data_IF_022733797184
#
_entry.id   IF_022733797184
#
_cell.length_a   1.000
_cell.length_b   1.000
_cell.length_c   1.000
_cell.angle_alpha   90.00
_cell.angle_beta   90.00
_cell.angle_gamma   90.00
#
_symmetry.space_group_name_H-M   'P 1'
#
loop_
_entity.id
_entity.type
_entity.pdbx_description
1 polymer ?
#
# COMPACT_ATOMS: atom_id res chain seq x y z
N UNK A 1 -44.61 18.50 -26.43
CA UNK A 1 -43.34 19.31 -26.00
C UNK A 1 -42.58 18.41 -25.53
N UNK A 2 -41.63 17.56 -26.41
CA UNK A 2 -40.52 16.81 -25.71
C UNK A 2 -39.21 17.42 -25.88
N UNK A 3 -38.81 17.73 -24.72
CA UNK A 3 -37.18 18.63 -24.70
C UNK A 3 -35.49 17.56 -24.93
N UNK A 4 -35.63 18.32 -26.53
CA UNK A 4 -34.75 16.90 -26.60
C UNK A 4 -33.13 17.55 -25.92
N UNK A 5 -32.71 16.62 -25.34
CA UNK A 5 -30.86 16.65 -24.83
C UNK A 5 -29.98 16.41 -25.76
N UNK A 6 -29.24 17.48 -26.36
CA UNK A 6 -28.45 17.78 -27.05
C UNK A 6 -27.45 16.95 -26.93
N UNK A 7 -26.76 16.01 -25.99
CA UNK A 7 -25.50 15.71 -25.58
C UNK A 7 -25.55 14.48 -26.22
N UNK A 8 -24.48 14.08 -27.73
CA UNK A 8 -24.14 12.98 -28.76
C UNK A 8 -23.88 12.36 -27.70
N UNK A 9 -23.90 11.35 -27.55
CA UNK A 9 -23.28 10.31 -26.85
C UNK A 9 -22.13 9.31 -27.47
N UNK A 10 -21.91 9.97 -28.76
CA UNK A 10 -21.04 9.58 -29.44
C UNK A 10 -19.45 10.40 -29.53
N UNK A 11 -20.04 11.85 -29.08
CA UNK A 11 -18.53 12.49 -28.75
C UNK A 11 -17.92 12.13 -27.30
N UNK A 12 -19.06 11.76 -26.19
CA UNK A 12 -17.71 11.15 -24.80
C UNK A 12 -16.99 10.06 -24.97
N UNK A 13 -17.67 9.12 -25.93
CA UNK A 13 -16.98 7.59 -26.08
C UNK A 13 -15.60 8.30 -27.04
N UNK A 14 -15.64 9.14 -27.61
CA UNK A 14 -14.41 8.86 -28.37
C UNK A 14 -13.58 9.87 -27.90
N UNK A 15 -14.32 11.23 -26.95
CA UNK A 15 -12.90 11.61 -26.19
C UNK A 15 -12.37 10.46 -24.81
N UNK A 16 -13.07 9.75 -24.20
CA UNK A 16 -13.05 8.55 -23.16
C UNK A 16 -11.62 7.52 -23.78
N UNK A 17 -12.09 7.54 -25.29
CA UNK A 17 -10.91 6.31 -26.24
C UNK A 17 -9.48 7.16 -26.31
N UNK A 18 -9.81 8.18 -26.24
CA UNK A 18 -8.12 8.87 -26.53
C UNK A 18 -8.15 9.91 -25.62
N UNK A 19 -8.64 10.14 -24.30
CA UNK A 19 -8.03 10.32 -23.30
C UNK A 19 -7.73 9.25 -21.86
N UNK A 20 -6.52 8.58 -22.49
CA UNK A 20 -5.90 7.60 -21.37
C UNK A 20 -4.48 8.46 -20.81
N UNK A 21 -5.10 8.97 -19.50
CA UNK A 21 -3.79 10.05 -18.25
C UNK A 21 -2.80 8.97 -17.85
N UNK A 22 -3.56 7.76 -18.11
CA UNK A 22 -1.84 6.79 -18.06
C UNK A 22 -1.05 6.27 -18.95
N UNK A 23 -1.32 6.83 -19.95
CA UNK A 23 -0.38 7.02 -21.18
C UNK A 23 0.56 8.18 -21.10
N UNK A 24 1.53 7.47 -20.99
CA UNK A 24 2.68 9.21 -20.92
C UNK A 24 3.32 8.91 -22.55
N UNK A 25 3.99 9.62 -22.88
CA UNK A 25 4.82 10.11 -24.44
C UNK A 25 5.00 8.92 -25.44
N UNK A 26 5.17 7.41 -25.16
CA UNK A 26 5.59 6.35 -25.92
C UNK A 26 4.63 5.82 -26.37
N UNK A 27 3.05 5.65 -25.71
CA UNK A 27 2.21 5.03 -26.01
C UNK A 27 2.07 3.52 -24.59
N UNK A 28 3.32 3.77 -23.91
CA UNK A 28 3.79 2.81 -22.81
C UNK A 28 2.43 3.07 -21.59
N UNK A 29 2.81 1.86 -21.12
CA UNK A 29 1.54 1.82 -19.83
C UNK A 29 2.61 2.71 -18.76
N UNK A 30 1.98 3.61 -18.11
CA UNK A 30 2.60 4.27 -16.87
C UNK A 30 2.83 3.68 -15.53
N UNK A 31 4.36 3.62 -15.02
CA UNK A 31 4.66 2.73 -14.41
C UNK A 31 5.05 3.20 -12.85
N UNK A 32 4.11 3.25 -12.19
CA UNK A 32 3.54 3.59 -10.76
C UNK A 32 4.85 2.39 -9.35
N UNK A 33 5.50 3.33 -8.96
CA UNK A 33 6.53 2.71 -7.58
C UNK A 33 5.65 3.47 -6.08
N UNK A 34 5.41 2.92 -5.51
CA UNK A 34 4.87 3.45 -4.05
C UNK A 34 5.23 3.42 -2.96
N UNK A 35 5.84 3.64 -2.24
CA UNK A 35 7.37 3.18 -0.65
C UNK A 35 6.44 3.71 0.45
N UNK A 36 6.31 2.45 1.44
CA UNK A 36 5.74 2.96 2.86
C UNK A 36 5.91 1.41 3.23
N UNK A 37 5.16 1.54 4.44
CA UNK A 37 5.49 0.26 5.60
C UNK A 37 3.78 -0.76 5.13
N UNK A 38 4.19 -1.46 5.00
CA UNK A 38 2.56 -2.87 4.72
C UNK A 38 2.94 -3.13 6.59
N UNK A 39 1.80 -3.37 6.85
CA UNK A 39 1.34 -4.03 8.01
C UNK A 39 0.18 -4.89 8.10
N UNK A 40 0.04 -6.11 9.13
CA UNK A 40 -0.39 -6.54 9.36
C UNK A 40 -2.17 -6.18 9.80
N UNK A 41 -3.34 -6.57 9.52
CA UNK A 41 -4.21 -5.91 10.23
C UNK A 41 -5.53 -6.97 10.40
N UNK A 42 -5.53 -6.68 12.25
CA UNK A 42 -6.46 -7.61 12.66
C UNK A 42 -7.77 -6.92 13.18
N UNK A 43 -9.12 -7.71 12.85
CA UNK A 43 -10.03 -7.33 12.88
C UNK A 43 -11.15 -8.35 14.08
N UNK A 44 -11.86 -7.61 15.08
CA UNK A 44 -12.80 -8.74 15.74
C UNK A 44 -13.90 -8.44 14.46
N UNK A 45 -14.49 -10.09 14.18
CA UNK A 45 -15.58 -10.48 13.62
C UNK A 45 -16.45 -9.60 13.67
N UNK A 46 -17.82 -9.19 13.29
CA UNK A 46 -18.79 -9.23 13.61
C UNK A 46 -19.29 -7.74 14.50
N UNK A 47 -18.20 -6.49 14.40
CA UNK A 47 -18.28 -5.60 14.77
C UNK A 47 -17.94 -5.34 16.73
N UNK A 48 -17.40 -6.78 16.92
CA UNK A 48 -16.84 -6.86 18.38
C UNK A 48 -16.52 -5.88 18.46
N UNK A 49 -15.83 -5.76 20.01
CA UNK A 49 -14.48 -4.82 20.52
C UNK A 49 -13.83 -5.84 20.53
N UNK A 50 -12.22 -5.36 20.84
CA UNK A 50 -11.18 -6.02 21.22
C UNK A 50 -11.32 -6.70 22.03
N UNK A 51 -11.51 -5.98 23.23
CA UNK A 51 -11.92 -6.78 24.62
C UNK A 51 -13.07 -7.95 24.55
N UNK A 52 -13.82 -8.20 23.67
CA UNK A 52 -14.91 -9.34 23.69
C UNK A 52 -13.87 -10.22 22.62
N UNK A 53 -13.32 -9.93 21.63
CA UNK A 53 -12.74 -10.66 20.60
C UNK A 53 -11.95 -11.98 21.27
N UNK A 54 -12.70 -13.01 20.40
CA UNK A 54 -12.16 -14.52 20.93
C UNK A 54 -11.49 -15.37 19.75
N UNK A 55 -11.02 -14.32 18.62
CA UNK A 55 -10.76 -14.75 17.23
C UNK A 55 -10.77 -13.00 16.50
N UNK A 56 -9.56 -13.27 15.57
CA UNK A 56 -9.34 -11.93 14.37
C UNK A 56 -9.38 -12.47 13.06
N UNK A 57 -10.17 -12.05 12.19
CA UNK A 57 -9.73 -11.69 10.93
C UNK A 57 -8.21 -10.86 10.20
N UNK A 58 -7.82 -11.51 9.91
CA UNK A 58 -5.73 -11.65 9.30
C UNK A 58 -6.28 -10.83 7.95
N UNK A 59 -5.88 -9.38 7.68
CA UNK A 59 -5.88 -8.99 6.38
C UNK A 59 -4.10 -8.19 6.51
N UNK A 60 -4.40 -7.05 5.58
CA UNK A 60 -2.92 -6.66 5.33
C UNK A 60 -3.49 -4.85 4.99
N UNK A 61 -2.86 -4.02 5.36
CA UNK A 61 -2.79 -2.74 4.77
C UNK A 61 -1.70 -1.29 5.08
N UNK A 62 -1.15 -0.37 4.27
CA UNK A 62 -0.82 0.55 4.85
C UNK A 62 -1.10 1.28 4.20
N UNK A 63 -0.21 2.64 4.00
CA UNK A 63 -1.33 4.01 3.36
C UNK A 63 -0.79 3.49 2.15
N UNK A 64 0.22 3.42 1.68
CA UNK A 64 1.22 3.26 0.11
C UNK A 64 0.94 2.48 -0.43
N UNK A 65 0.45 0.75 0.46
CA UNK A 65 0.08 -0.76 0.09
C UNK A 65 -1.12 -0.29 -0.60
N UNK A 66 -1.99 0.32 0.28
CA UNK A 66 -3.27 0.52 -0.20
C UNK A 66 -3.70 1.28 -1.98
N UNK A 67 -2.48 2.27 -1.99
CA UNK A 67 -2.88 3.00 -3.20
C UNK A 67 -2.20 2.11 -4.04
N UNK A 68 -1.72 1.32 -4.11
CA UNK A 68 -0.47 0.05 -4.90
C UNK A 68 -1.85 -0.53 -5.35
N UNK A 69 -2.30 -1.21 -4.31
CA UNK A 69 -3.53 -2.20 -4.59
C UNK A 69 -4.91 -1.53 -5.54
N UNK A 70 -4.86 -0.57 -5.08
CA UNK A 70 -5.71 0.66 -5.73
C UNK A 70 -5.02 0.81 -7.74
N UNK A 71 -3.93 0.77 -7.72
CA UNK A 71 -3.41 1.24 -8.70
C UNK A 71 -3.51 -0.16 -9.20
N UNK A 72 -3.13 -1.02 -9.19
CA UNK A 72 -3.21 -2.60 -9.49
C UNK A 72 -4.70 -2.90 -10.35
N UNK A 73 -5.81 -3.13 -9.01
CA UNK A 73 -7.43 -2.94 -9.47
C UNK A 73 -7.44 -2.22 -10.38
N UNK A 74 -7.09 -0.76 -10.93
CA UNK A 74 -7.33 0.03 -11.88
C UNK A 74 -6.81 -0.57 -13.34
N UNK A 75 -5.85 -1.40 -13.03
CA UNK A 75 -5.03 -2.13 -14.31
C UNK A 75 -3.60 -1.36 -14.60
N UNK A 76 -3.15 -0.34 -13.99
CA UNK A 76 -2.07 0.60 -13.68
C UNK A 76 -1.33 -0.87 -12.96
N UNK A 77 0.41 -0.30 -13.63
CA UNK A 77 1.66 -1.32 -13.83
C UNK A 77 2.07 -0.82 -12.36
N UNK A 78 2.14 -1.38 -11.49
CA UNK A 78 2.02 -0.78 -9.78
C UNK A 78 2.92 -1.67 -9.04
N UNK A 79 3.93 -0.99 -8.30
CA UNK A 79 4.78 -1.93 -7.62
C UNK A 79 5.18 -1.14 -6.44
N UNK A 80 5.46 -1.63 -5.52
CA UNK A 80 5.37 -1.79 -3.73
C UNK A 80 6.74 -1.58 -3.25
N UNK A 81 7.19 -0.93 -2.61
CA UNK A 81 8.65 -0.98 -1.94
C UNK A 81 8.34 -1.14 -0.42
N UNK A 82 8.61 -1.86 0.40
CA UNK A 82 8.65 -1.77 1.86
C UNK A 82 10.14 -2.86 2.05
N UNK A 83 10.52 -3.09 3.21
CA UNK A 83 10.96 -3.90 4.59
C UNK A 83 9.61 -4.45 5.18
N UNK A 84 10.30 -5.93 4.79
CA UNK A 84 9.51 -6.47 6.10
C UNK A 84 10.33 -7.77 6.37
N UNK A 85 9.86 -8.75 7.26
CA UNK A 85 10.81 -9.26 8.17
C UNK A 85 10.81 -10.73 7.19
N UNK A 86 12.26 -11.83 7.79
CA UNK A 86 11.77 -12.51 6.57
C UNK A 86 11.68 -13.99 7.19
N UNK A 87 10.12 -13.97 7.99
CA UNK A 87 9.51 -14.58 8.68
C UNK A 87 8.12 -15.13 7.69
N UNK A 88 6.99 -16.43 8.55
CA UNK A 88 6.00 -16.01 7.80
C UNK A 88 4.91 -15.05 7.64
N UNK A 89 4.88 -13.87 8.64
CA UNK A 89 4.25 -12.66 8.32
C UNK A 89 4.59 -12.00 7.28
N UNK A 90 5.67 -11.44 7.35
CA UNK A 90 6.29 -10.96 6.12
C UNK A 90 6.06 -11.71 5.25
N UNK A 91 6.47 -12.82 4.76
CA UNK A 91 6.51 -13.24 3.26
C UNK A 91 4.83 -13.46 3.04
N UNK A 92 3.85 -13.77 4.02
CA UNK A 92 2.38 -13.70 3.58
C UNK A 92 2.10 -12.37 3.27
N UNK A 93 2.53 -10.74 3.67
CA UNK A 93 2.39 -9.42 3.13
C UNK A 93 2.82 -9.72 1.93
N UNK A 94 3.84 -10.35 1.47
CA UNK A 94 4.37 -10.53 0.06
C UNK A 94 3.32 -11.03 -1.06
N UNK A 95 3.17 -12.26 -0.09
CA UNK A 95 2.26 -13.25 -1.30
C UNK A 95 0.77 -12.19 -1.14
N UNK A 96 0.22 -11.66 -0.46
CA UNK A 96 -0.92 -11.35 -0.24
C UNK A 96 -0.69 -9.91 -1.31
N UNK A 97 0.18 -8.80 -1.51
CA UNK A 97 0.52 -8.33 -2.65
C UNK A 97 0.17 -8.78 -3.68
N UNK A 98 1.34 -9.50 -3.97
CA UNK A 98 1.31 -10.47 -5.51
C UNK A 98 0.14 -10.91 -5.49
N UNK A 99 -0.92 -11.54 -5.13
CA UNK A 99 -2.14 -11.94 -5.31
C UNK A 99 -3.06 -10.95 -5.83
N UNK A 100 -2.87 -9.87 -5.36
CA UNK A 100 -3.65 -8.51 -5.79
C UNK A 100 -3.01 -7.57 -6.96
N UNK A 101 -1.76 -8.34 -7.30
CA UNK A 101 -0.94 -7.75 -9.37
C UNK A 101 -0.34 -6.87 -8.65
N UNK A 102 0.35 -6.56 -7.60
CA UNK A 102 0.92 -5.75 -7.37
C UNK A 102 2.77 -6.07 -7.09
N UNK A 103 3.18 -5.78 -7.62
CA UNK A 103 4.46 -6.26 -8.12
C UNK A 103 5.60 -5.69 -7.17
N UNK A 104 6.13 -6.79 -6.35
CA UNK A 104 7.28 -6.38 -4.84
C UNK A 104 8.74 -6.94 -5.45
N UNK A 105 8.76 -7.16 -5.83
CA UNK A 105 10.15 -7.53 -6.96
C UNK A 105 11.49 -6.92 -5.88
N UNK A 106 11.67 -5.19 -5.38
CA UNK A 106 12.51 -4.63 -5.32
C UNK A 106 12.24 -4.58 -3.60
N UNK A 107 11.00 -5.14 -2.61
CA UNK A 107 10.89 -5.39 -1.43
C UNK A 107 11.80 -6.36 -0.55
N UNK A 108 12.05 -5.96 0.31
CA UNK A 108 13.76 -6.32 1.12
C UNK A 108 12.74 -7.32 2.13
N UNK A 109 13.18 -8.90 2.32
CA UNK A 109 13.45 -9.52 3.24
C UNK A 109 14.22 -9.09 4.95
N UNK A 110 14.17 -8.78 5.33
CA UNK A 110 15.04 -8.17 6.37
C UNK A 110 15.74 -9.53 7.37
N UNK A 111 16.92 -9.96 7.60
CA UNK A 111 17.16 -10.81 8.75
C UNK A 111 17.34 -10.25 10.02
N UNK A 112 17.00 -11.28 11.11
CA UNK A 112 17.33 -10.69 12.73
C UNK A 112 18.35 -9.43 12.54
N UNK A 113 19.33 -9.78 11.83
CA UNK A 113 20.55 -8.75 12.42
C UNK A 113 20.50 -7.22 11.99
N UNK A 114 19.58 -7.36 10.76
CA UNK A 114 19.28 -6.32 10.28
C UNK A 114 18.41 -5.35 11.05
N UNK A 115 17.28 -6.76 11.43
CA UNK A 115 16.35 -5.64 11.86
C UNK A 115 16.09 -6.40 13.58
N UNK A 116 16.45 -6.04 14.99
CA UNK A 116 16.40 -6.91 15.86
C UNK A 116 15.36 -7.72 16.33
N UNK A 117 14.00 -6.45 16.53
CA UNK A 117 12.94 -7.26 16.57
C UNK A 117 11.92 -8.31 15.77
N UNK A 118 13.16 -8.05 14.44
CA UNK A 118 12.14 -8.98 13.17
C UNK A 118 10.64 -9.35 13.23
N UNK A 119 9.77 -8.08 13.47
CA UNK A 119 8.23 -7.74 13.30
C UNK A 119 7.76 -7.23 12.07
N UNK A 120 6.88 -7.80 11.60
CA UNK A 120 5.67 -7.16 11.05
C UNK A 120 5.16 -6.08 11.36
N UNK A 121 4.93 -4.88 11.38
CA UNK A 121 4.12 -3.65 12.61
C UNK A 121 2.62 -4.45 12.15
N UNK A 122 2.17 -3.82 13.35
CA UNK A 122 0.38 -4.38 13.25
C UNK A 122 -0.41 -3.65 14.14
N UNK A 123 -1.70 -3.89 13.44
CA UNK A 123 -3.15 -2.54 13.74
C UNK A 123 -4.04 -3.33 14.18
N UNK A 124 -4.82 -2.74 15.25
CA UNK A 124 -5.82 -3.57 15.37
C UNK A 124 -7.40 -2.71 15.19
N UNK A 125 -8.31 -3.26 14.28
CA UNK A 125 -9.69 -2.25 13.38
C UNK A 125 -10.38 -3.16 14.30
N UNK A 126 -11.07 -2.05 15.40
CA UNK A 126 -12.60 -2.12 15.73
C UNK A 126 -13.62 -1.55 14.87
N UNK A 127 -14.28 -2.02 14.08
CA UNK A 127 -15.28 -1.61 13.24
C UNK A 127 -16.55 -0.74 14.03
N UNK A 128 -16.81 0.29 12.97
CA UNK A 128 -17.79 0.76 13.72
C UNK A 128 -19.39 0.40 13.56
N UNK A 129 -20.35 0.65 14.41
CA UNK A 129 -21.50 0.17 13.69
C UNK A 129 -22.72 1.21 14.79
N UNK A 130 -23.84 1.25 13.43
CA UNK A 130 -24.51 2.68 14.01
C UNK A 130 -24.09 4.07 13.85
N UNK A 131 -24.21 4.25 15.41
CA UNK A 131 -23.45 5.79 15.73
C UNK A 131 -22.00 5.44 16.40
N UNK A 132 -21.78 4.38 16.40
CA UNK A 132 -20.09 3.69 17.28
C UNK A 132 -19.15 4.07 15.90
N UNK A 133 -17.96 4.96 16.21
CA UNK A 133 -17.05 5.17 15.40
C UNK A 133 -16.15 3.60 15.33
N UNK A 134 -15.64 3.80 14.38
CA UNK A 134 -14.34 2.78 13.86
C UNK A 134 -13.19 2.94 14.57
N UNK A 135 -12.44 2.07 15.21
CA UNK A 135 -10.89 3.04 16.47
C UNK A 135 -10.03 1.75 15.68
N UNK A 136 -8.63 2.26 15.62
CA UNK A 136 -7.58 1.63 15.06
C UNK A 136 -6.52 2.20 16.59
N UNK A 137 -6.05 1.37 16.86
CA UNK A 137 -5.02 0.86 17.70
C UNK A 137 -3.84 0.47 17.13
N UNK A 138 -2.69 0.99 17.03
CA UNK A 138 -1.49 0.96 16.35
C UNK A 138 -0.01 0.38 17.38
N UNK A 139 0.14 -0.99 17.35
CA UNK A 139 1.33 -1.90 17.39
C UNK A 139 2.60 -1.94 16.02
N UNK A 140 3.20 -0.97 16.05
CA UNK A 140 3.85 -1.02 14.49
C UNK A 140 5.34 -0.14 14.89
N UNK A 141 5.76 0.19 16.29
CA UNK A 141 7.40 0.71 16.91
C UNK A 141 7.90 -0.49 16.56
N UNK A 142 9.26 -0.15 15.99
CA UNK A 142 10.12 -0.98 16.06
C UNK A 142 9.92 -2.15 14.97
N UNK A 143 8.86 -2.03 14.07
CA UNK A 143 8.60 -2.53 12.30
C UNK A 143 10.23 -3.29 11.77
N UNK A 144 10.40 -4.18 10.94
CA UNK A 144 11.27 -4.25 10.30
C UNK A 144 11.24 -2.67 9.18
N UNK A 145 10.36 -2.15 8.81
CA UNK A 145 10.07 -1.46 7.89
C UNK A 145 11.49 -0.17 8.71
N UNK A 146 10.52 0.47 10.05
CA UNK A 146 11.35 1.44 10.45
C UNK A 146 13.04 1.06 11.61
N UNK A 147 13.10 0.14 11.47
CA UNK A 147 14.80 -0.46 11.96
C UNK A 147 15.42 -0.44 11.10
N UNK A 148 15.13 -1.37 9.90
CA UNK A 148 15.79 -1.20 8.44
C UNK A 148 16.87 -0.41 8.53
N UNK A 149 18.33 -0.37 8.00
CA UNK A 149 19.39 0.78 7.24
C UNK A 149 18.75 1.43 6.17
N UNK A 150 17.57 2.42 6.07
CA UNK A 150 17.17 2.52 4.55
C UNK A 150 18.48 3.59 3.95
N UNK A 151 19.52 3.73 4.43
CA UNK A 151 20.69 4.50 3.75
C UNK A 151 21.30 3.71 2.80
N UNK A 152 20.83 2.61 3.04
CA UNK A 152 21.74 1.22 2.30
C UNK A 152 20.93 0.60 0.79
N UNK A 153 19.60 1.25 0.92
CA UNK A 153 18.93 1.65 -0.01
C UNK A 153 19.66 2.20 -1.46
N UNK A 154 20.10 1.71 -2.75
CA UNK A 154 20.35 2.56 -3.47
C UNK A 154 19.12 3.20 -4.47
N UNK A 155 18.65 4.27 -3.59
CA UNK A 155 17.28 5.06 -4.80
C UNK A 155 17.31 5.44 -5.77
N UNK A 156 18.32 5.14 -6.27
CA UNK A 156 18.65 5.54 -8.20
C UNK A 156 18.38 4.36 -8.47
N UNK A 157 19.16 3.05 -8.16
CA UNK A 157 18.72 1.66 -8.69
C UNK A 157 16.73 1.66 -8.10
N UNK A 158 16.47 1.93 -7.39
CA UNK A 158 15.17 1.32 -7.05
C UNK A 158 14.06 2.38 -7.74
N UNK A 159 14.46 3.42 -8.23
CA UNK A 159 13.23 4.24 -8.89
C UNK A 159 13.64 4.28 -10.85
N UNK A 160 14.45 3.29 -11.33
CA UNK A 160 15.06 3.28 -12.43
C UNK A 160 14.00 2.93 -13.03
N UNK A 161 13.06 3.80 -14.53
CA UNK A 161 12.13 2.63 -15.14
C UNK A 161 10.77 2.89 -14.50
N UNK A 162 10.40 3.84 -13.28
CA UNK A 162 9.57 4.43 -12.98
C UNK A 162 8.98 5.84 -13.24
N UNK A 163 8.05 5.69 -14.02
CA UNK A 163 7.40 7.43 -13.94
C UNK A 163 6.99 7.91 -13.02
N UNK A 164 6.10 7.48 -11.95
CA UNK A 164 5.51 7.80 -11.05
C UNK A 164 6.09 7.53 -9.45
N UNK A 165 6.48 8.51 -8.39
CA UNK A 165 6.93 7.94 -7.38
C UNK A 165 5.58 8.33 -6.53
N UNK A 166 5.03 7.65 -5.26
CA UNK A 166 3.94 8.26 -4.66
C UNK A 166 4.74 7.73 -3.08
N UNK A 167 4.89 8.82 -2.06
CA UNK A 167 4.62 8.68 -0.68
C UNK A 167 3.67 9.40 -0.04
N UNK A 168 3.21 9.09 1.30
CA UNK A 168 2.64 9.66 1.95
C UNK A 168 3.45 10.35 3.02
N UNK A 169 2.95 11.29 3.79
CA UNK A 169 3.61 12.01 5.19
C UNK A 169 3.93 10.88 6.23
N UNK A 170 3.14 9.42 6.18
CA UNK A 170 2.99 8.76 7.12
C UNK A 170 4.84 8.12 7.84
N UNK A 171 5.15 7.86 5.96
CA UNK A 171 6.65 7.28 5.88
C UNK A 171 7.57 7.98 6.72
N UNK A 172 7.75 9.40 6.70
CA UNK A 172 8.77 10.37 7.20
C UNK A 172 8.71 10.26 8.55
N UNK A 173 7.07 10.07 9.03
CA UNK A 173 6.38 10.40 10.83
C UNK A 173 6.89 9.08 11.46
N UNK A 174 7.10 7.99 10.67
CA UNK A 174 7.84 6.61 11.53
C UNK A 174 9.16 6.90 12.18
N UNK A 175 9.85 7.65 11.81
CA UNK A 175 11.20 8.27 12.78
C UNK A 175 12.52 9.02 12.11
N UNK A 176 13.40 9.15 12.23
CA UNK A 176 14.22 9.94 11.67
C UNK A 176 14.63 9.14 10.29
N UNK A 177 15.18 7.65 10.83
CA UNK A 177 15.60 7.04 9.68
C UNK A 177 14.24 6.70 8.25
N UNK A 178 13.46 6.72 8.45
CA UNK A 178 12.67 7.33 7.67
C UNK A 178 11.93 8.25 7.07
N UNK A 179 12.55 9.22 7.66
CA UNK A 179 12.45 10.79 7.41
C UNK A 179 13.41 11.56 6.46
N UNK A 180 14.75 10.53 6.67
CA UNK A 180 15.88 10.81 5.92
C UNK A 180 16.33 10.07 4.76
N UNK A 181 15.20 9.00 4.18
CA UNK A 181 15.35 7.97 3.11
C UNK A 181 14.18 8.86 1.83
N UNK A 182 13.24 9.78 2.30
CA UNK A 182 12.11 10.17 1.55
C UNK A 182 12.45 11.86 1.63
#
# INVERSE_FOLDING_TARGET
MTWFCPWDQKREVDVMEHFNPLLLHNDSPAKFITIGEVMLRLTPPNYEKIRMASNFEASYGGSEANIALALANLGVDSTFFSVVPNNSLGKSAVRWLRSNDVHCTPMILSTPEETPTHRLGTYYLETGYGIRPSKVTYDRKHSAFTEYDLSKVDLDALLDGFDWLHLSGITPALGQNCADFV
#
